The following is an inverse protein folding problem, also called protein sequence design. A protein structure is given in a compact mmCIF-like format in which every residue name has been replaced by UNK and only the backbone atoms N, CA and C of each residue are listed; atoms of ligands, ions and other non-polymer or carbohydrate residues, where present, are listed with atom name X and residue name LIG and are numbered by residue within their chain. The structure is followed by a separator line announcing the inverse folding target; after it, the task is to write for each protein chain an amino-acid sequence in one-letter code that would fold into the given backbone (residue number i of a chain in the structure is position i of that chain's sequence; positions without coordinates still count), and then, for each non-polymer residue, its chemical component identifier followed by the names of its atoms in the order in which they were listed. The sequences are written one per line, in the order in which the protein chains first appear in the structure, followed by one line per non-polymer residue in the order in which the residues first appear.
data_IF_071578695528
#
_entry.id   IF_071578695528
#
_cell.length_a   1.000
_cell.length_b   1.000
_cell.length_c   1.000
_cell.angle_alpha   90.00
_cell.angle_beta   90.00
_cell.angle_gamma   90.00
#
_symmetry.space_group_name_H-M   'P 1'
#
loop_
_entity.id
_entity.type
_entity.pdbx_description
1 polymer ?
#
# COMPACT_ATOMS: atom_id res chain seq x y z
N UNK A 1 -36.88 -13.19 -55.97
CA UNK A 1 -35.36 -12.16 -56.14
C UNK A 1 -35.24 -11.70 -55.21
N UNK A 2 -33.62 -12.43 -54.08
CA UNK A 2 -33.14 -11.70 -52.94
C UNK A 2 -33.49 -10.89 -51.88
N UNK A 3 -33.60 -11.81 -50.99
CA UNK A 3 -32.52 -11.96 -49.42
C UNK A 3 -33.59 -10.91 -48.85
N UNK A 4 -34.25 -11.44 -47.91
CA UNK A 4 -34.53 -10.25 -46.71
C UNK A 4 -34.51 -11.39 -45.61
N UNK A 5 -33.14 -11.88 -45.66
CA UNK A 5 -33.02 -12.99 -44.51
C UNK A 5 -31.67 -12.33 -44.21
N UNK A 6 -31.03 -11.97 -42.36
CA UNK A 6 -29.84 -11.22 -41.83
C UNK A 6 -30.11 -10.16 -41.70
N UNK A 7 -30.63 -9.42 -41.11
CA UNK A 7 -30.52 -8.31 -40.18
C UNK A 7 -31.47 -8.19 -38.81
N UNK A 8 -31.22 -9.41 -37.98
CA UNK A 8 -31.76 -9.50 -37.04
C UNK A 8 -31.16 -10.04 -36.15
N UNK A 9 -29.80 -10.40 -35.80
CA UNK A 9 -29.26 -10.72 -35.36
C UNK A 9 -27.35 -10.28 -35.23
N UNK A 10 -27.63 -8.98 -34.71
CA UNK A 10 -26.51 -8.41 -34.54
C UNK A 10 -26.84 -6.92 -33.24
N UNK A 11 -27.73 -7.21 -32.45
CA UNK A 11 -28.34 -6.35 -31.14
C UNK A 11 -27.86 -7.37 -29.80
N UNK A 12 -27.61 -8.43 -29.67
CA UNK A 12 -27.29 -8.89 -28.09
C UNK A 12 -25.95 -9.40 -28.02
N UNK A 13 -24.55 -8.85 -28.34
CA UNK A 13 -23.95 -8.47 -27.82
C UNK A 13 -23.86 -7.82 -26.82
N UNK A 14 -24.82 -8.36 -25.43
CA UNK A 14 -24.42 -8.11 -24.16
C UNK A 14 -23.06 -7.50 -23.70
N UNK A 15 -22.51 -6.52 -23.72
CA UNK A 15 -21.44 -5.74 -23.11
C UNK A 15 -20.84 -6.65 -21.36
N UNK A 16 -20.92 -7.76 -21.65
CA UNK A 16 -19.97 -8.23 -20.57
C UNK A 16 -18.72 -7.11 -20.28
N UNK A 17 -19.17 -6.19 -20.46
CA UNK A 17 -17.57 -5.26 -19.62
C UNK A 17 -17.10 -5.92 -18.37
N UNK A 18 -16.04 -6.79 -18.50
CA UNK A 18 -15.48 -7.69 -17.12
C UNK A 18 -15.10 -6.19 -16.69
N UNK A 19 -15.79 -5.83 -15.76
CA UNK A 19 -15.57 -5.00 -14.20
C UNK A 19 -14.06 -5.79 -13.96
N UNK A 20 -12.81 -4.97 -14.60
CA UNK A 20 -11.89 -4.88 -14.34
C UNK A 20 -11.56 -4.30 -12.74
N UNK A 21 -11.83 -4.98 -11.31
CA UNK A 21 -11.68 -4.09 -10.11
C UNK A 21 -10.18 -3.75 -10.13
N UNK A 22 -9.62 -2.59 -10.91
CA UNK A 22 -7.99 -1.64 -10.09
C UNK A 22 -8.45 -2.07 -8.79
N UNK A 23 -7.31 -2.71 -8.02
CA UNK A 23 -6.88 -2.24 -6.63
C UNK A 23 -7.71 -0.83 -6.42
N UNK A 24 -8.51 -1.06 -5.31
CA UNK A 24 -9.17 0.21 -4.51
C UNK A 24 -8.21 0.79 -3.73
N UNK A 25 -7.56 1.56 -3.77
CA UNK A 25 -6.16 2.05 -2.62
C UNK A 25 -7.30 3.09 -1.78
N UNK A 26 -7.50 3.15 -0.99
CA UNK A 26 -8.11 3.89 -0.08
C UNK A 26 -7.20 4.76 0.40
N UNK A 27 -7.47 6.28 0.74
CA UNK A 27 -6.75 7.07 1.17
C UNK A 27 -6.37 6.98 3.24
N UNK A 28 -5.68 6.90 3.30
CA UNK A 28 -5.00 6.84 5.02
C UNK A 28 -5.02 8.55 5.46
N UNK A 29 -4.50 9.10 4.67
CA UNK A 29 -4.11 10.59 4.63
C UNK A 29 -2.79 11.12 4.30
N UNK A 30 -2.45 12.41 5.31
CA UNK A 30 -1.18 12.78 4.47
C UNK A 30 0.45 12.70 5.88
N UNK A 31 1.40 12.16 5.36
CA UNK A 31 2.45 12.59 6.36
C UNK A 31 2.79 13.86 6.69
N UNK A 32 4.01 14.03 7.51
CA UNK A 32 4.51 15.41 7.97
C UNK A 32 5.08 16.07 6.83
N UNK A 33 5.69 14.97 5.93
CA UNK A 33 6.46 15.79 5.01
C UNK A 33 5.54 15.67 3.63
N UNK A 34 3.90 15.84 4.05
CA UNK A 34 2.85 15.92 2.74
C UNK A 34 2.84 14.48 2.09
N UNK A 35 3.42 13.58 1.85
CA UNK A 35 3.18 12.36 1.24
C UNK A 35 1.74 12.02 1.42
N UNK A 36 1.49 11.26 0.29
CA UNK A 36 -0.29 10.84 0.57
C UNK A 36 0.25 9.24 0.66
N UNK A 37 -0.67 8.90 1.67
CA UNK A 37 -0.29 7.47 2.03
C UNK A 37 -1.83 6.80 1.17
N UNK A 38 -1.77 5.75 1.44
CA UNK A 38 -3.24 4.32 0.84
C UNK A 38 -2.88 3.33 0.83
N UNK A 39 -3.94 2.47 1.41
CA UNK A 39 -3.77 1.28 1.73
C UNK A 39 -4.78 0.37 0.48
N UNK A 40 -4.72 -0.94 0.31
CA UNK A 40 -6.01 -1.76 -0.29
C UNK A 40 -5.98 -2.51 0.64
N UNK A 41 -7.34 -2.28 0.90
CA UNK A 41 -7.97 -3.74 2.04
C UNK A 41 -8.16 -4.97 1.52
N UNK A 42 -8.04 -4.90 0.00
CA UNK A 42 -8.11 -7.03 0.24
C UNK A 42 -6.84 -7.73 0.06
N UNK A 43 -5.87 -6.55 -0.05
CA UNK A 43 -4.48 -6.65 0.69
C UNK A 43 -4.20 -7.45 2.62
N UNK A 44 -5.13 -7.19 3.25
CA UNK A 44 -5.46 -7.41 4.25
C UNK A 44 -5.25 -8.96 4.83
N UNK A 45 -4.15 -9.32 5.68
CA UNK A 45 -3.86 -11.30 5.71
C UNK A 45 -3.67 -10.77 7.06
N UNK A 46 -4.77 -11.32 7.60
CA UNK A 46 -5.07 -11.58 9.36
C UNK A 46 -3.80 -12.95 9.60
N UNK A 47 -3.01 -13.25 10.44
CA UNK A 47 -2.34 -14.38 10.84
C UNK A 47 -2.60 -14.68 12.06
N UNK A 48 -2.61 -16.00 12.19
CA UNK A 48 -3.26 -16.53 13.55
C UNK A 48 -2.83 -15.62 14.61
N UNK A 49 -1.14 -15.81 14.81
CA UNK A 49 -0.28 -15.10 15.51
C UNK A 49 -0.97 -13.68 16.29
N UNK A 50 -1.96 -12.75 15.65
CA UNK A 50 -2.47 -11.86 15.88
C UNK A 50 -1.52 -10.50 15.16
N UNK A 51 -0.40 -11.11 14.16
CA UNK A 51 0.06 -10.05 13.09
C UNK A 51 -1.05 -9.81 12.21
N UNK A 52 -1.15 -8.78 11.50
CA UNK A 52 -1.58 -8.88 9.91
C UNK A 52 -0.59 -8.11 9.38
N UNK A 53 -0.72 -8.65 7.83
CA UNK A 53 -0.30 -7.93 6.68
C UNK A 53 -0.76 -7.15 5.98
N UNK A 54 -0.48 -5.68 5.52
CA UNK A 54 -1.03 -5.17 4.58
C UNK A 54 0.51 -4.53 3.61
N UNK A 55 -0.60 -4.02 2.46
CA UNK A 55 0.28 -3.19 1.80
C UNK A 55 -0.39 -1.66 1.55
N UNK A 56 1.09 -0.62 2.13
CA UNK A 56 1.07 0.44 2.06
C UNK A 56 1.04 1.23 0.81
N UNK A 57 1.10 2.15 0.15
CA UNK A 57 1.17 3.16 -1.16
C UNK A 57 1.67 4.59 -0.35
N UNK A 58 2.66 4.97 -0.59
CA UNK A 58 2.64 6.44 -0.43
C UNK A 58 3.18 6.99 -1.96
N UNK A 59 2.71 8.08 -2.05
CA UNK A 59 2.88 8.60 -3.31
C UNK A 59 3.83 9.80 -2.71
N UNK A 60 5.11 10.44 -3.58
CA UNK A 60 5.82 11.24 -2.42
C UNK A 60 5.53 12.65 -2.90
N UNK A 61 5.14 13.77 -1.74
CA UNK A 61 5.78 14.62 -2.05
C UNK A 61 6.72 15.90 -2.77
N UNK A 62 7.00 16.45 -3.13
CA UNK A 62 8.59 17.14 -3.39
C UNK A 62 9.32 16.55 -2.23
N UNK A 63 8.92 17.33 -1.04
CA UNK A 63 9.93 17.35 0.20
C UNK A 63 10.10 15.37 0.73
N UNK A 64 9.47 14.93 0.48
CA UNK A 64 9.49 13.48 0.41
C UNK A 64 10.48 12.70 -0.46
N UNK A 65 10.52 13.25 -1.50
CA UNK A 65 11.44 12.97 -2.46
C UNK A 65 13.16 13.70 -2.15
N UNK A 66 12.96 14.33 -1.55
CA UNK A 66 14.51 15.31 -1.48
C UNK A 66 14.33 14.16 -0.25
N UNK A 67 13.73 14.18 1.04
CA UNK A 67 14.16 13.20 1.80
C UNK A 67 14.88 12.15 2.08
N UNK A 68 14.13 11.35 0.97
CA UNK A 68 13.90 9.84 0.65
C UNK A 68 15.65 9.83 -0.27
N UNK A 69 16.21 10.59 -1.50
CA UNK A 69 17.28 10.88 -1.96
C UNK A 69 18.46 11.12 -0.54
N UNK A 70 18.16 11.91 0.23
CA UNK A 70 18.81 12.47 1.47
C UNK A 70 19.19 11.17 2.23
N UNK A 71 18.07 10.09 2.56
CA UNK A 71 18.53 9.43 3.00
C UNK A 71 19.34 8.04 2.63
N UNK A 72 19.05 7.33 1.08
CA UNK A 72 19.79 7.01 0.48
C UNK A 72 21.18 7.52 0.46
N UNK A 73 21.75 9.08 0.32
CA UNK A 73 23.35 9.52 0.09
C UNK A 73 23.64 8.81 1.19
N UNK A 74 23.10 9.21 2.31
CA UNK A 74 23.79 9.03 3.46
C UNK A 74 23.94 7.33 3.95
N UNK A 75 23.39 7.08 3.40
CA UNK A 75 23.12 5.10 3.12
C UNK A 75 24.05 5.21 2.70
N UNK A 76 24.93 5.59 1.85
CA UNK A 76 25.65 5.20 0.70
C UNK A 76 24.87 4.73 -0.23
N UNK A 77 23.87 4.43 -0.81
CA UNK A 77 23.03 3.76 -1.89
C UNK A 77 22.64 4.65 -3.17
N UNK A 78 22.81 3.89 -4.27
CA UNK A 78 22.11 4.53 -5.52
C UNK A 78 21.45 5.31 -5.66
N UNK A 79 21.25 6.33 -6.63
CA UNK A 79 20.20 7.46 -6.29
C UNK A 79 19.99 8.34 -8.46
N UNK A 80 20.88 7.19 -8.83
CA UNK A 80 20.86 7.08 -10.18
C UNK A 80 19.01 7.19 -10.21
N UNK A 81 18.25 8.11 -11.62
CA UNK A 81 16.90 7.86 -11.93
C UNK A 81 16.15 8.28 -10.96
N UNK A 82 16.52 8.36 -9.72
CA UNK A 82 15.99 9.18 -8.44
C UNK A 82 15.23 10.70 -8.46
N UNK A 83 15.41 11.10 -9.61
CA UNK A 83 14.94 12.48 -10.01
C UNK A 83 12.92 11.86 -10.38
N UNK A 84 12.99 11.22 -11.07
CA UNK A 84 11.91 10.38 -10.99
C UNK A 84 10.98 9.53 -10.73
N UNK A 85 11.54 9.94 -8.89
CA UNK A 85 10.97 9.16 -7.88
C UNK A 85 9.18 9.45 -8.02
N UNK A 86 8.26 8.45 -7.78
CA UNK A 86 7.01 8.86 -7.41
C UNK A 86 6.41 7.92 -6.28
N UNK A 87 5.89 6.84 -6.45
CA UNK A 87 5.93 6.30 -5.34
C UNK A 87 6.53 4.99 -4.73
N UNK A 88 6.29 4.66 -3.48
CA UNK A 88 6.07 3.87 -2.95
C UNK A 88 5.29 2.75 -2.77
N UNK A 89 5.31 0.84 -2.83
CA UNK A 89 5.11 0.44 -2.27
C UNK A 89 5.51 -0.17 -1.04
N UNK A 90 5.03 -0.46 0.20
CA UNK A 90 5.61 -1.10 1.52
C UNK A 90 4.41 -2.33 1.98
N UNK A 91 5.36 -3.78 1.87
CA UNK A 91 4.58 -4.70 2.45
C UNK A 91 5.02 -4.30 4.35
N UNK A 92 3.86 -3.82 4.91
CA UNK A 92 4.17 -4.09 6.64
C UNK A 92 3.38 -5.20 7.20
N UNK A 93 4.10 -5.28 8.52
CA UNK A 93 3.58 -6.44 9.42
C UNK A 93 3.25 -5.63 10.65
N UNK A 94 2.02 -5.73 11.05
CA UNK A 94 1.60 -5.04 12.36
C UNK A 94 0.76 -6.24 13.51
N UNK A 95 1.72 -5.60 14.67
CA UNK A 95 1.08 -6.42 15.41
C UNK A 95 0.28 -5.55 16.82
N UNK A 96 -0.92 -5.96 16.35
CA UNK A 96 -1.80 -4.97 17.17
C UNK A 96 -2.31 -5.50 18.82
N UNK A 97 -1.79 -6.54 19.07
CA UNK A 97 -1.82 -6.60 20.55
C UNK A 97 -0.38 -6.02 21.53
N UNK A 98 0.54 -5.89 20.60
CA UNK A 98 1.53 -4.95 21.03
C UNK A 98 2.09 -4.05 20.71
N UNK A 99 1.46 -2.99 19.77
CA UNK A 99 1.32 -1.77 19.28
C UNK A 99 2.48 -1.52 18.63
N UNK A 100 3.14 -2.79 17.72
CA UNK A 100 4.41 -2.66 16.80
C UNK A 100 3.97 -2.91 15.20
N UNK A 101 5.20 -2.29 14.92
CA UNK A 101 5.35 -2.59 13.41
C UNK A 101 6.73 -2.88 12.99
N UNK A 102 6.56 -3.51 11.54
CA UNK A 102 7.74 -3.64 10.91
C UNK A 102 7.72 -3.53 9.32
N UNK A 103 8.20 -3.14 8.36
CA UNK A 103 8.77 -3.10 7.05
C UNK A 103 9.24 -4.68 6.81
N UNK A 104 8.36 -5.39 5.83
CA UNK A 104 9.02 -6.60 4.97
C UNK A 104 9.40 -6.45 4.23
N UNK A 105 8.95 -5.48 2.99
CA UNK A 105 9.48 -5.39 1.81
C UNK A 105 8.66 -4.01 1.46
N UNK A 106 9.55 -3.32 0.48
CA UNK A 106 9.41 -1.81 -0.10
C UNK A 106 10.33 -1.87 -1.10
N UNK A 107 9.02 -1.59 -2.23
CA UNK A 107 9.86 -1.25 -4.13
C UNK A 107 9.49 0.08 -4.18
N UNK A 108 10.28 1.05 -4.51
CA UNK A 108 10.63 2.58 -4.88
C UNK A 108 10.06 2.29 -6.32
N UNK A 109 9.13 2.98 -6.93
CA UNK A 109 8.73 3.27 -8.38
C UNK A 109 9.41 4.73 -9.20
N UNK A 110 9.29 4.92 -9.94
CA UNK A 110 9.67 6.02 -11.08
C UNK A 110 8.16 6.55 -11.63
N UNK A 111 7.78 8.01 -12.12
CA UNK A 111 6.78 8.13 -12.73
C UNK A 111 6.27 7.55 -13.98
N UNK A 112 7.18 6.52 -14.44
CA UNK A 112 6.67 5.98 -15.41
C UNK A 112 6.74 4.34 -15.48
N UNK A 113 6.24 4.07 -14.12
CA UNK A 113 6.43 2.87 -13.72
C UNK A 113 7.41 1.49 -13.42
N UNK A 114 9.06 2.48 -14.00
CA UNK A 114 9.63 1.95 -13.41
C UNK A 114 10.30 1.46 -11.85
N UNK A 115 10.89 0.22 -11.90
CA UNK A 115 11.02 -0.03 -10.36
C UNK A 115 12.29 0.54 -10.11
N UNK A 116 13.20 1.40 -8.99
CA UNK A 116 14.46 2.36 -8.97
C UNK A 116 14.76 1.79 -7.95
N UNK A 117 14.11 0.98 -6.46
CA UNK A 117 14.87 0.07 -5.98
C UNK A 117 13.92 -1.09 -5.40
N UNK A 118 14.09 -2.21 -4.58
CA UNK A 118 13.17 -2.87 -4.08
C UNK A 118 14.38 -3.74 -2.82
N UNK A 119 13.63 -4.07 -1.86
CA UNK A 119 14.11 -4.41 -0.92
C UNK A 119 13.10 -5.73 -0.35
N UNK A 120 13.48 -6.37 0.17
CA UNK A 120 12.46 -7.96 0.66
C UNK A 120 13.30 -8.22 1.63
N UNK A 121 12.49 -8.63 3.37
CA UNK A 121 13.33 -9.07 4.16
C UNK A 121 13.04 -10.29 4.07
N UNK A 122 14.04 -11.14 4.03
CA UNK A 122 14.08 -13.25 4.18
C UNK A 122 13.20 -13.35 5.37
N UNK A 123 12.27 -14.29 5.06
CA UNK A 123 11.11 -14.72 5.81
C UNK A 123 11.04 -15.01 7.22
N UNK A 124 12.77 -14.84 7.90
CA UNK A 124 12.50 -15.66 9.41
C UNK A 124 13.19 -14.79 10.30
N UNK A 125 13.27 -13.05 10.06
CA UNK A 125 13.84 -12.79 11.20
C UNK A 125 12.92 -12.17 12.23
N UNK A 126 13.13 -12.46 13.62
CA UNK A 126 11.93 -12.20 14.85
C UNK A 126 12.71 -10.22 14.69
N UNK A 127 13.54 -10.12 14.06
CA UNK A 127 13.77 -8.62 14.20
C UNK A 127 13.10 -7.17 13.63
N UNK A 128 13.29 -5.77 13.36
CA UNK A 128 13.32 -4.95 12.96
C UNK A 128 11.46 -4.55 13.51
N UNK A 129 10.69 -5.32 14.60
CA UNK A 129 10.05 -4.67 15.35
C UNK A 129 10.16 -3.38 16.06
N UNK A 130 9.34 -2.66 15.80
CA UNK A 130 9.41 -0.83 16.05
C UNK A 130 8.18 -0.63 17.34
N UNK A 131 8.13 -0.34 17.79
CA UNK A 131 6.70 0.55 18.78
C UNK A 131 6.09 1.62 17.71
N UNK A 132 5.08 1.23 17.77
CA UNK A 132 4.11 2.27 17.19
C UNK A 132 4.12 4.12 18.02
N UNK A 133 4.78 4.91 17.97
CA UNK A 133 4.42 6.20 18.42
C UNK A 133 2.87 6.69 18.59
N UNK A 134 2.99 7.18 19.33
CA UNK A 134 1.57 8.25 19.38
C UNK A 134 1.71 9.16 18.45
N UNK A 135 0.64 10.20 18.11
CA UNK A 135 0.80 10.96 17.35
C UNK A 135 1.48 10.81 15.77
N UNK A 136 1.32 9.57 15.65
CA UNK A 136 2.41 8.90 14.18
C UNK A 136 1.41 8.31 13.32
N UNK A 137 2.09 8.84 12.07
CA UNK A 137 1.40 8.38 10.60
C UNK A 137 0.69 6.24 11.37
N UNK A 138 1.99 5.95 11.72
CA UNK A 138 1.76 4.61 12.25
C UNK A 138 0.51 4.24 13.19
N UNK A 139 -0.05 5.33 14.05
CA UNK A 139 -0.86 5.17 14.90
C UNK A 139 -2.33 5.09 14.01
N UNK A 140 -2.22 6.16 12.91
CA UNK A 140 -3.71 6.24 12.04
C UNK A 140 -3.52 4.89 11.15
N UNK A 141 -2.90 3.99 10.62
CA UNK A 141 -2.55 2.76 10.06
C UNK A 141 -3.28 1.90 10.97
N UNK A 142 -2.69 1.83 12.23
CA UNK A 142 -2.58 0.72 13.39
C UNK A 142 -4.30 0.77 13.49
N UNK A 143 -4.86 2.33 13.98
CA UNK A 143 -6.50 2.16 14.29
C UNK A 143 -7.36 1.62 13.09
N UNK A 144 -6.89 1.94 11.79
CA UNK A 144 -7.57 1.32 10.63
C UNK A 144 -7.56 -0.45 10.67
N UNK A 145 -6.36 -0.91 10.88
CA UNK A 145 -6.35 -2.30 10.60
C UNK A 145 -6.56 -3.10 12.03
N UNK A 146 -6.01 -2.53 13.32
CA UNK A 146 -6.61 -3.16 14.24
C UNK A 146 -7.47 -3.36 15.00
N UNK A 147 -8.42 -3.95 15.24
CA UNK A 147 -9.97 -4.00 15.70
C UNK A 147 -9.81 -3.44 17.13
N UNK A 148 -11.12 -2.46 18.27
CA UNK A 148 -10.87 -2.04 19.09
C UNK A 148 -10.70 -3.10 19.93
N UNK A 149 -9.60 -2.87 21.46
CA UNK A 149 -10.22 -3.95 22.54
C UNK A 149 -11.66 -4.22 22.47
N UNK A 150 -11.52 -5.70 22.87
CA UNK A 150 -13.00 -5.84 23.02
C UNK A 150 -14.18 -5.32 23.95
N UNK A 151 -13.51 -4.37 25.50
CA UNK A 151 -14.12 -4.20 26.33
C UNK A 151 -14.71 -2.86 25.77
N UNK A 152 -14.37 -2.43 24.76
CA UNK A 152 -15.00 -0.91 23.91
C UNK A 152 -16.21 -1.38 23.22
N UNK A 153 -16.42 -2.63 22.78
CA UNK A 153 -17.59 -2.87 22.00
C UNK A 153 -18.58 -3.31 22.47
N UNK A 154 -18.81 -3.47 24.57
CA UNK A 154 -19.81 -3.77 24.75
C UNK A 154 -20.75 -2.21 25.80
N UNK A 155 -20.51 -1.46 25.02
CA UNK A 155 -21.21 -0.01 25.16
C UNK A 155 -21.77 0.19 24.06
N UNK A 156 -22.54 -0.63 23.01
CA UNK A 156 -23.61 0.20 22.48
C UNK A 156 -25.03 -0.62 22.84
#
# INVERSE_FOLDING_TARGET
MKNIFLLLLSSTVLLFVPHVYGAEWLSIGKDRLGNELFYDPDTIIKLPTGVTKIWIKGIYSMEGKKERIQRRIKSKLPVENYDKLNYVLELQEINCAKREYRVMAYTDYSSDGGILNKFIVDQQTSVGWEPIPPDSMGEIIDRIICPPPSSLQKKR
#
